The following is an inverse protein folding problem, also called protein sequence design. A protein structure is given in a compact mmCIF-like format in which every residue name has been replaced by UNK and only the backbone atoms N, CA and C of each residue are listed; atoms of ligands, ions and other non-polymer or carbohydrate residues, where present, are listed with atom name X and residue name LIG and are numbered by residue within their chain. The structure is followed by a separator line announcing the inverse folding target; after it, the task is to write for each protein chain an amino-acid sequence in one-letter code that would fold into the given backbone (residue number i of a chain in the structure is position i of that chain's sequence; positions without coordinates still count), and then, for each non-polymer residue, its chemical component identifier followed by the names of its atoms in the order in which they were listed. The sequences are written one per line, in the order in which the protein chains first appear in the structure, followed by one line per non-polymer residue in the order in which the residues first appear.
data_IF_768410521668
#
_entry.id   IF_768410521668
#
_cell.length_a   1.000
_cell.length_b   1.000
_cell.length_c   1.000
_cell.angle_alpha   90.00
_cell.angle_beta   90.00
_cell.angle_gamma   90.00
#
_symmetry.space_group_name_H-M   'P 1'
#
loop_
_entity.id
_entity.type
_entity.pdbx_description
1 polymer ?
#
# COMPACT_ATOMS: atom_id res chain seq x y z
N UNK A 1 41.89 65.50 7.61
CA UNK A 1 43.30 64.29 7.63
C UNK A 1 42.24 62.93 8.67
N UNK A 2 42.07 62.21 8.64
CA UNK A 2 41.84 61.41 7.50
C UNK A 2 41.23 59.67 8.22
N UNK A 3 40.58 59.27 7.32
CA UNK A 3 40.14 57.63 7.20
C UNK A 3 39.91 56.57 8.62
N UNK A 4 38.67 55.92 8.86
CA UNK A 4 38.43 55.12 7.65
C UNK A 4 36.81 54.83 7.89
N UNK A 5 35.63 55.02 6.96
CA UNK A 5 34.76 53.77 7.50
C UNK A 5 35.00 52.47 7.06
N UNK A 6 35.24 51.56 7.44
CA UNK A 6 35.06 49.93 7.17
C UNK A 6 33.96 49.45 7.16
N UNK A 7 33.97 49.86 5.45
CA UNK A 7 32.65 48.79 4.89
C UNK A 7 33.09 47.56 4.84
N UNK A 8 32.83 46.89 5.87
CA UNK A 8 32.51 45.14 5.62
C UNK A 8 31.16 45.27 4.80
N UNK A 9 31.87 44.63 3.56
CA UNK A 9 30.76 44.00 2.50
C UNK A 9 30.61 42.53 3.33
N UNK A 10 29.94 42.81 3.54
CA UNK A 10 28.81 41.44 3.52
C UNK A 10 28.85 40.67 1.91
N UNK A 11 29.34 40.03 1.75
CA UNK A 11 29.84 39.09 0.63
C UNK A 11 29.20 38.07 1.13
N UNK A 12 27.94 38.57 -0.03
CA UNK A 12 26.83 37.47 -0.59
C UNK A 12 27.83 35.64 -1.06
N UNK A 13 27.48 35.06 0.73
CA UNK A 13 27.20 33.63 0.75
C UNK A 13 25.80 33.69 -0.08
N UNK A 14 25.97 33.74 -1.59
CA UNK A 14 25.13 32.78 -2.42
C UNK A 14 25.28 31.31 -2.29
N UNK A 15 24.88 31.34 -1.02
CA UNK A 15 24.29 29.93 -1.44
C UNK A 15 23.19 29.19 -1.98
N UNK A 16 23.89 29.25 -3.71
CA UNK A 16 22.95 28.85 -4.42
C UNK A 16 22.56 27.13 -4.66
N UNK A 17 21.07 27.30 -3.63
CA UNK A 17 20.20 26.03 -3.55
C UNK A 17 20.46 25.96 -4.53
N UNK A 18 21.14 25.53 -5.73
CA UNK A 18 20.58 24.40 -6.35
C UNK A 18 19.74 23.33 -5.98
N UNK A 19 18.31 23.82 -5.98
CA UNK A 19 17.61 22.85 -6.00
C UNK A 19 17.93 22.34 -7.42
N UNK A 20 18.06 21.46 -7.64
CA UNK A 20 18.72 20.67 -9.21
C UNK A 20 17.20 20.16 -9.49
N UNK A 21 17.06 20.73 -10.68
CA UNK A 21 15.77 19.96 -11.59
C UNK A 21 15.81 18.43 -11.28
N UNK A 22 14.80 17.68 -10.83
CA UNK A 22 14.86 16.28 -10.17
C UNK A 22 15.12 15.91 -12.03
N UNK A 23 16.04 14.73 -12.13
CA UNK A 23 16.12 13.96 -13.09
C UNK A 23 14.85 13.39 -14.04
N UNK A 24 14.51 13.45 -15.10
CA UNK A 24 13.48 13.21 -16.09
C UNK A 24 13.02 11.56 -15.04
N UNK A 25 13.68 10.94 -15.15
CA UNK A 25 13.98 9.59 -14.51
C UNK A 25 13.24 9.41 -13.11
N UNK A 26 13.67 10.50 -12.51
CA UNK A 26 12.87 10.68 -10.67
C UNK A 26 11.45 11.18 -11.23
N UNK A 27 11.14 12.15 -12.24
CA UNK A 27 9.78 13.02 -11.96
C UNK A 27 9.12 11.80 -12.05
N UNK A 28 9.22 10.61 -13.56
CA UNK A 28 8.67 9.61 -13.83
C UNK A 28 8.40 8.78 -12.91
N UNK A 29 9.26 8.48 -11.98
CA UNK A 29 9.21 7.22 -11.07
C UNK A 29 7.97 8.04 -9.64
N UNK A 30 8.36 9.34 -9.66
CA UNK A 30 7.69 10.10 -8.32
C UNK A 30 6.37 9.76 -8.98
N UNK A 31 5.98 10.41 -10.20
CA UNK A 31 5.16 10.43 -10.51
C UNK A 31 3.97 9.03 -10.73
N UNK A 32 4.31 7.98 -10.53
CA UNK A 32 3.94 6.53 -11.08
C UNK A 32 3.98 6.35 -9.28
N UNK A 33 4.46 6.65 -8.29
CA UNK A 33 3.94 6.37 -6.82
C UNK A 33 3.23 7.23 -6.21
N UNK A 34 3.13 8.73 -7.03
CA UNK A 34 2.02 9.75 -6.81
C UNK A 34 0.54 8.90 -7.00
N UNK A 35 0.40 8.43 -8.00
CA UNK A 35 -0.63 7.07 -8.34
C UNK A 35 -1.22 6.40 -7.87
N UNK A 36 -0.28 5.50 -7.48
CA UNK A 36 -0.47 4.35 -6.30
C UNK A 36 -0.90 4.91 -5.43
N UNK A 37 -0.39 6.00 -4.52
CA UNK A 37 -0.49 6.49 -3.67
C UNK A 37 -2.37 6.73 -3.33
N UNK A 38 -2.18 7.77 -4.53
CA UNK A 38 -3.73 8.16 -4.85
C UNK A 38 -4.82 7.37 -5.00
N UNK A 39 -4.51 6.04 -5.47
CA UNK A 39 -5.29 4.92 -5.72
C UNK A 39 -5.53 3.99 -4.35
N UNK A 40 -4.48 4.00 -3.37
CA UNK A 40 -4.67 3.77 -2.26
C UNK A 40 -5.97 3.86 -1.38
N UNK A 41 -5.66 5.64 -1.69
CA UNK A 41 -6.86 6.70 -0.77
C UNK A 41 -8.18 6.28 -1.74
N UNK A 42 -8.45 6.27 -2.59
CA UNK A 42 -9.65 5.65 -3.42
C UNK A 42 -9.92 4.39 -3.33
N UNK A 43 -9.24 3.31 -2.89
CA UNK A 43 -9.48 1.82 -2.76
C UNK A 43 -10.08 1.80 -0.89
N UNK A 44 -9.16 2.27 -0.02
CA UNK A 44 -9.71 2.78 1.07
C UNK A 44 -11.03 3.32 1.30
N UNK A 45 -11.18 4.35 0.36
CA UNK A 45 -12.74 4.68 0.61
C UNK A 45 -13.90 3.73 0.05
N UNK A 46 -13.35 3.29 -0.24
CA UNK A 46 -14.60 1.96 -1.00
C UNK A 46 -14.54 1.29 -0.17
N UNK A 47 -13.40 0.85 0.69
CA UNK A 47 -13.13 -0.46 1.87
C UNK A 47 -14.21 -0.02 2.55
N UNK A 48 -14.32 1.01 3.15
CA UNK A 48 -15.44 2.03 3.96
C UNK A 48 -16.61 2.15 3.71
N UNK A 49 -16.82 2.41 2.48
CA UNK A 49 -18.37 2.72 1.61
C UNK A 49 -19.04 1.04 1.52
N UNK A 50 -18.29 0.30 1.36
CA UNK A 50 -18.81 -1.42 1.71
C UNK A 50 -19.57 -1.95 2.78
N UNK A 51 -19.10 -1.02 3.93
CA UNK A 51 -19.91 -1.49 5.35
C UNK A 51 -19.33 -2.57 6.16
N UNK A 52 -20.50 -3.02 6.61
CA UNK A 52 -20.60 -4.22 7.83
C UNK A 52 -21.04 -4.83 6.66
N UNK A 53 -20.60 -6.25 6.76
CA UNK A 53 -21.57 -7.57 6.14
C UNK A 53 -23.08 -7.96 6.83
N UNK A 54 -23.64 -8.06 5.81
CA UNK A 54 -24.89 -9.02 6.49
C UNK A 54 -25.22 -9.55 7.79
N UNK A 55 -26.65 -10.22 8.32
CA UNK A 55 -26.10 -11.13 9.28
C UNK A 55 -25.55 -12.38 9.10
N UNK A 56 -26.53 -12.66 7.95
CA UNK A 56 -26.44 -14.28 7.67
C UNK A 56 -24.54 -14.39 7.54
N UNK A 57 -23.71 -13.45 6.47
CA UNK A 57 -22.31 -13.46 6.30
C UNK A 57 -21.68 -13.80 8.04
N UNK A 58 -22.15 -13.31 8.57
CA UNK A 58 -21.27 -13.15 10.02
C UNK A 58 -22.23 -14.60 10.68
N UNK A 59 -23.34 -15.30 10.55
CA UNK A 59 -23.77 -16.67 11.19
C UNK A 59 -22.99 -17.72 10.02
N UNK A 60 -22.47 -17.76 9.02
CA UNK A 60 -21.67 -18.12 8.29
C UNK A 60 -20.05 -18.45 8.70
N UNK A 61 -19.75 -16.94 8.68
CA UNK A 61 -18.44 -16.96 9.67
C UNK A 61 -17.96 -17.82 11.50
N UNK A 62 -19.14 -17.86 11.72
CA UNK A 62 -19.35 -18.74 12.82
C UNK A 62 -19.08 -19.82 13.21
N UNK A 63 -19.13 -20.49 11.69
CA UNK A 63 -19.13 -22.27 11.58
C UNK A 63 -17.59 -22.33 11.29
N UNK A 64 -16.80 -21.57 11.10
CA UNK A 64 -15.38 -21.87 10.85
C UNK A 64 -14.90 -21.41 12.35
N UNK A 65 -13.50 -22.03 12.58
CA UNK A 65 -12.54 -21.56 13.84
C UNK A 65 -12.07 -20.55 13.11
N UNK A 66 -12.27 -19.60 14.51
CA UNK A 66 -12.16 -18.15 15.23
C UNK A 66 -10.64 -17.74 14.21
N UNK A 67 -9.81 -18.50 14.61
CA UNK A 67 -8.26 -18.37 13.98
C UNK A 67 -8.21 -18.80 12.66
N UNK A 68 -8.93 -19.34 11.56
CA UNK A 68 -9.31 -19.77 10.10
C UNK A 68 -9.62 -18.40 9.58
N UNK A 69 -10.94 -17.92 10.20
CA UNK A 69 -12.10 -16.92 10.06
C UNK A 69 -10.49 -15.29 9.88
N UNK A 70 -10.23 -15.16 11.14
CA UNK A 70 -9.09 -14.31 10.95
C UNK A 70 -8.48 -14.12 10.11
N UNK A 71 -7.47 -15.60 9.36
CA UNK A 71 -6.56 -15.41 8.83
C UNK A 71 -7.45 -15.46 7.43
N UNK A 72 -8.31 -15.79 6.96
CA UNK A 72 -9.03 -15.18 5.79
C UNK A 72 -9.04 -14.12 5.78
N UNK A 73 -10.08 -13.14 6.88
CA UNK A 73 -10.79 -11.65 7.03
C UNK A 73 -9.56 -10.53 6.42
N UNK A 74 -8.03 -11.07 7.24
CA UNK A 74 -7.23 -10.55 7.10
C UNK A 74 -6.33 -10.38 5.39
N UNK A 75 -6.23 -11.79 4.91
CA UNK A 75 -5.57 -11.91 3.82
C UNK A 75 -6.64 -11.30 2.60
N UNK A 76 -8.46 -11.55 2.67
CA UNK A 76 -8.71 -11.05 1.92
C UNK A 76 -9.36 -9.87 1.67
N UNK A 77 -9.18 -9.30 2.54
CA UNK A 77 -9.38 -7.76 2.55
C UNK A 77 -7.64 -7.45 2.04
N UNK A 78 -6.77 -7.45 2.45
CA UNK A 78 -5.69 -7.14 1.83
C UNK A 78 -5.42 -7.66 0.21
N UNK A 79 -6.39 -8.86 -0.45
CA UNK A 79 -6.29 -9.35 -1.38
C UNK A 79 -7.39 -8.42 -2.28
N UNK A 80 -8.63 -7.97 -2.29
CA UNK A 80 -9.26 -6.97 -2.37
C UNK A 80 -8.86 -5.82 -2.45
N UNK A 81 -8.01 -5.43 -1.33
CA UNK A 81 -7.43 -3.95 -1.54
C UNK A 81 -6.33 -4.08 -2.72
N UNK A 82 -5.56 -5.15 -3.01
CA UNK A 82 -4.59 -5.11 -4.12
C UNK A 82 -5.33 -4.89 -5.13
N UNK A 83 -6.50 -5.93 -5.57
CA UNK A 83 -6.79 -6.08 -6.91
C UNK A 83 -7.90 -4.56 -7.25
N UNK A 84 -8.31 -4.02 -6.21
CA UNK A 84 -8.53 -2.55 -6.28
C UNK A 84 -7.42 -1.69 -6.94
N UNK A 85 -6.21 -2.01 -6.45
CA UNK A 85 -4.67 -1.11 -6.55
C UNK A 85 -4.33 -1.55 -8.11
N UNK A 86 -4.59 -2.72 -7.85
CA UNK A 86 -3.91 -3.77 -9.49
C UNK A 86 -3.13 -3.07 -10.76
N UNK A 87 -3.94 -2.04 -11.74
CA UNK A 87 -3.51 -0.77 -12.72
C UNK A 87 -2.25 0.15 -12.22
N UNK A 88 -2.46 0.74 -11.10
CA UNK A 88 -1.23 1.06 -10.75
C UNK A 88 0.13 0.55 -10.06
N UNK A 89 -0.36 -0.83 -9.08
CA UNK A 89 0.94 -1.23 -8.60
C UNK A 89 1.48 -1.81 -10.32
N UNK A 90 0.76 -2.52 -10.94
CA UNK A 90 1.56 -3.03 -12.23
C UNK A 90 2.01 -2.11 -13.21
N UNK A 91 1.48 -0.79 -13.38
CA UNK A 91 2.56 0.37 -13.90
C UNK A 91 3.74 0.83 -13.18
N UNK A 92 3.65 0.92 -12.05
CA UNK A 92 5.05 0.61 -10.75
C UNK A 92 5.54 -0.23 -11.19
N UNK A 93 5.32 -1.14 -10.93
CA UNK A 93 6.44 -2.56 -11.13
C UNK A 93 7.37 -2.24 -12.32
N UNK A 94 6.30 -2.57 -13.58
CA UNK A 94 7.15 -2.18 -14.91
C UNK A 94 8.06 -1.06 -14.86
N UNK A 95 7.89 0.37 -14.20
CA UNK A 95 8.65 1.01 -13.97
C UNK A 95 9.84 0.97 -13.41
N UNK A 96 9.36 0.41 -12.25
CA UNK A 96 10.94 0.00 -11.66
C UNK A 96 11.48 -1.45 -12.69
N UNK A 97 10.96 -2.39 -13.20
CA UNK A 97 11.76 -3.13 -14.35
C UNK A 97 12.83 -1.95 -15.27
N UNK A 98 11.61 -1.24 -16.02
CA UNK A 98 12.55 -0.12 -16.88
C UNK A 98 13.46 0.43 -16.67
N UNK A 99 13.81 0.90 -15.02
CA UNK A 99 14.35 1.86 -14.92
C UNK A 99 16.06 1.06 -14.22
N UNK A 100 15.64 -0.24 -13.75
CA UNK A 100 16.43 -1.30 -13.42
C UNK A 100 17.57 -1.51 -14.53
N UNK A 101 16.61 -2.03 -15.55
CA UNK A 101 17.23 -2.01 -17.19
C UNK A 101 17.97 -0.94 -17.75
N UNK A 102 17.87 0.10 -16.77
CA UNK A 102 18.34 1.38 -18.04
C UNK A 102 19.37 1.99 -17.10
N UNK A 103 20.50 2.65 -17.63
CA UNK A 103 21.86 3.99 -17.18
C UNK A 103 21.11 4.77 -16.63
N UNK A 104 19.65 5.44 -16.24
CA UNK A 104 19.36 5.79 -15.18
C UNK A 104 19.13 5.19 -14.07
N UNK A 105 19.56 3.96 -13.76
CA UNK A 105 18.81 3.13 -12.66
C UNK A 105 19.64 4.05 -11.10
N UNK A 106 20.73 4.54 -11.51
CA UNK A 106 21.21 5.14 -10.37
C UNK A 106 21.13 6.48 -10.11
N UNK A 107 20.01 7.22 -10.60
CA UNK A 107 19.86 8.46 -10.38
C UNK A 107 18.39 8.08 -9.38
N UNK A 108 18.05 6.80 -9.51
CA UNK A 108 16.47 6.46 -8.84
C UNK A 108 16.72 5.38 -7.94
N UNK A 109 17.99 4.72 -8.37
CA UNK A 109 17.94 3.50 -7.11
C UNK A 109 17.41 4.07 -5.32
N UNK A 110 18.05 4.79 -4.95
CA UNK A 110 17.86 4.82 -3.53
C UNK A 110 15.31 4.78 -3.16
N UNK A 111 15.48 5.62 -4.35
CA UNK A 111 13.96 5.53 -4.25
C UNK A 111 13.15 4.35 -4.88
N UNK A 112 14.12 4.04 -5.70
CA UNK A 112 13.16 2.22 -6.18
C UNK A 112 13.56 1.36 -5.01
N UNK A 113 14.41 1.61 -4.35
CA UNK A 113 15.02 0.59 -3.08
C UNK A 113 13.35 1.09 -1.75
N UNK A 114 13.62 2.05 -1.64
CA UNK A 114 12.21 2.16 -0.71
C UNK A 114 11.08 2.21 -0.66
N UNK A 115 10.35 2.04 -2.42
CA UNK A 115 9.12 1.86 -2.44
C UNK A 115 8.94 0.23 -3.05
N UNK A 116 10.02 -0.48 -3.25
CA UNK A 116 9.77 -2.68 -3.57
C UNK A 116 8.53 -3.07 -1.99
N UNK A 117 9.51 -2.91 -1.08
CA UNK A 117 8.84 -3.38 -0.15
C UNK A 117 7.20 -3.29 0.18
N UNK A 118 6.82 -1.59 -0.40
CA UNK A 118 5.16 -1.75 -0.69
C UNK A 118 4.33 -2.42 -1.73
N UNK A 119 5.33 -3.42 -2.73
CA UNK A 119 5.43 -3.91 -3.41
C UNK A 119 5.01 -5.55 -3.25
N UNK A 120 6.22 -5.77 -2.28
CA UNK A 120 7.05 -7.41 -2.28
C UNK A 120 7.43 -7.41 -0.98
N UNK A 121 6.79 -6.79 -0.05
CA UNK A 121 7.16 -7.08 1.25
C UNK A 121 6.98 -8.59 1.99
N UNK A 122 7.52 -8.94 2.66
CA UNK A 122 7.83 -10.53 3.54
C UNK A 122 6.60 -10.71 4.07
N UNK A 123 6.14 -9.56 4.99
CA UNK A 123 4.68 -9.83 6.02
C UNK A 123 3.92 -10.19 4.81
N UNK A 124 3.64 -9.67 3.44
CA UNK A 124 2.66 -10.22 2.55
C UNK A 124 2.75 -11.91 2.30
N UNK A 125 3.97 -12.09 1.94
CA UNK A 125 4.15 -13.62 1.52
C UNK A 125 3.50 -14.56 2.56
N UNK A 126 3.99 -13.95 4.27
CA UNK A 126 3.39 -15.34 5.03
C UNK A 126 2.14 -15.23 5.29
N UNK A 127 1.46 -14.37 5.09
CA UNK A 127 -0.09 -13.74 5.06
C UNK A 127 -0.68 -14.70 4.30
N UNK A 128 0.07 -14.66 2.82
CA UNK A 128 -0.51 -15.42 1.83
C UNK A 128 -0.20 -17.17 2.16
N UNK A 129 0.87 -17.11 2.70
CA UNK A 129 1.24 -18.66 2.88
C UNK A 129 0.06 -19.31 4.12
N UNK A 130 -0.17 -18.45 5.03
CA UNK A 130 -1.13 -18.60 6.34
C UNK A 130 -2.45 -19.05 5.26
N UNK A 131 -2.98 -18.02 4.34
CA UNK A 131 -3.99 -18.15 3.42
C UNK A 131 -4.34 -19.78 2.49
N UNK A 132 -3.10 -20.25 2.39
CA UNK A 132 -3.19 -21.02 1.34
C UNK A 132 -3.62 -22.60 2.43
N UNK A 133 -2.73 -22.31 3.72
CA UNK A 133 -3.43 -23.59 4.70
C UNK A 133 -4.58 -23.75 5.22
N UNK A 134 -5.57 -22.60 4.74
CA UNK A 134 -7.24 -22.55 5.02
C UNK A 134 -7.43 -23.61 4.04
N UNK A 135 -8.86 -24.06 4.98
CA UNK A 135 -9.69 -25.24 3.69
C UNK A 135 -9.98 -24.86 2.44
N UNK A 136 -9.91 -26.08 1.68
CA UNK A 136 -10.56 -25.16 0.31
C UNK A 136 -11.57 -24.63 0.47
N UNK A 137 -12.94 -25.72 1.09
CA UNK A 137 -14.01 -25.22 0.97
C UNK A 137 -14.56 -24.58 1.62
N UNK A 138 -14.04 -23.90 2.89
CA UNK A 138 -13.80 -22.39 3.64
C UNK A 138 -14.00 -21.22 2.58
N UNK A 139 -12.40 -21.27 2.11
CA UNK A 139 -12.23 -20.46 0.69
C UNK A 139 -12.98 -20.22 0.28
N UNK A 140 -13.51 -21.25 -0.75
CA UNK A 140 -14.01 -21.14 -1.86
C UNK A 140 -16.07 -21.03 -1.57
N UNK A 141 -16.34 -21.18 -0.39
CA UNK A 141 -17.59 -20.55 0.16
C UNK A 141 -17.45 -18.94 0.70
N UNK A 142 -16.43 -18.50 1.22
CA UNK A 142 -16.18 -17.53 1.85
C UNK A 142 -16.23 -16.52 0.31
N UNK A 143 -14.98 -17.01 -0.59
CA UNK A 143 -14.95 -16.18 -1.19
C UNK A 143 -15.93 -15.87 -2.57
N UNK A 144 -17.24 -16.99 -2.70
CA UNK A 144 -18.45 -16.98 -3.27
C UNK A 144 -19.46 -15.67 -3.00
N UNK A 145 -19.07 -15.05 -1.36
CA UNK A 145 -19.90 -14.50 -1.22
C UNK A 145 -19.63 -12.69 -1.47
N UNK A 146 -20.40 -11.60 -2.39
CA UNK A 146 -20.53 -10.51 -3.00
C UNK A 146 -19.53 -9.39 -1.97
N UNK A 147 -20.06 -9.69 -1.01
CA UNK A 147 -18.98 -8.81 0.58
C UNK A 147 -17.81 -9.05 0.30
N UNK A 148 -17.20 -9.79 0.11
CA UNK A 148 -15.88 -10.86 0.37
C UNK A 148 -15.21 -10.70 -1.47
N UNK A 149 -15.72 -9.95 -2.50
CA UNK A 149 -15.33 -10.16 -3.85
C UNK A 149 -14.60 -8.22 -3.90
N UNK A 150 -15.28 -7.23 -2.91
CA UNK A 150 -14.80 -6.05 -2.91
C UNK A 150 -14.15 -5.65 -2.03
N UNK A 151 -13.26 -4.69 -1.82
CA UNK A 151 -12.45 -3.92 -0.65
C UNK A 151 -13.57 -3.60 0.31
N UNK A 152 -13.11 -4.01 1.06
CA UNK A 152 -13.54 -3.79 2.68
C UNK A 152 -12.54 -4.00 4.06
N UNK A 153 -13.30 -4.02 4.93
CA UNK A 153 -12.23 -3.97 6.60
C UNK A 153 -12.53 -4.95 7.41
N UNK A 154 -11.52 -5.61 7.59
CA UNK A 154 -11.62 -6.52 8.44
C UNK A 154 -11.41 -6.61 9.45
N UNK A 155 -11.07 -5.46 10.11
CA UNK A 155 -10.65 -4.98 11.65
C UNK A 155 -12.26 -5.02 12.56
N UNK A 156 -13.09 -4.31 11.89
CA UNK A 156 -14.07 -3.93 12.32
C UNK A 156 -15.44 -5.37 12.53
N UNK A 157 -15.09 -6.00 11.66
CA UNK A 157 -16.08 -7.44 11.37
C UNK A 157 -14.92 -8.52 12.62
N UNK A 158 -14.08 -8.53 12.58
CA UNK A 158 -13.32 -9.19 13.61
C UNK A 158 -13.49 -8.72 15.11
N UNK A 159 -13.61 -7.82 15.72
CA UNK A 159 -14.03 -6.82 16.96
C UNK A 159 -15.31 -7.42 17.05
N UNK A 160 -16.28 -7.55 16.04
CA UNK A 160 -17.54 -7.83 16.47
C UNK A 160 -18.01 -9.20 16.58
N UNK A 161 -16.93 -10.01 15.70
CA UNK A 161 -16.49 -11.42 15.86
C UNK A 161 -16.13 -11.97 17.33
N UNK A 162 -15.18 -10.93 17.79
CA UNK A 162 -14.47 -11.42 19.56
C UNK A 162 -15.33 -10.92 20.59
N UNK A 163 -16.15 -9.76 20.23
CA UNK A 163 -17.38 -9.17 20.98
C UNK A 163 -18.46 -10.67 21.55
N UNK A 164 -18.53 -11.47 20.10
CA UNK A 164 -19.45 -12.12 20.11
C UNK A 164 -19.20 -13.35 21.18
N UNK A 165 -17.81 -13.83 21.13
CA UNK A 165 -17.24 -15.23 21.78
C UNK A 165 -16.99 -14.71 23.21
N UNK A 166 -16.62 -13.45 23.37
CA UNK A 166 -16.50 -13.22 25.28
C UNK A 166 -14.93 -13.13 25.28
N UNK A 167 -14.20 -12.91 24.04
CA UNK A 167 -12.78 -12.95 23.71
C UNK A 167 -12.41 -11.11 24.07
#
# INVERSE_FOLDING_TARGET
MGKAAIVLCLSWLSASCQAGDASISQQYIESNIERLEAAIVRCDSKAAENGMPDSDVFDLLRQYEYEEVRVFLITRSAAMANECQKPHLTDLAYTIGMLEASTAYAEVEDLISSVKPLMYGKETWALKERYLQLPDDMKKNLESIPYFQKPFRDIPIIERLESANGL
#
